data_IF_008348611740
#
_entry.id   IF_008348611740
#
_cell.length_a   1.000
_cell.length_b   1.000
_cell.length_c   1.000
_cell.angle_alpha   90.00
_cell.angle_beta   90.00
_cell.angle_gamma   90.00
#
_symmetry.space_group_name_H-M   'P 1'
#
loop_
_entity.id
_entity.type
_entity.pdbx_description
1 polymer ?
#
# COMPACT_ATOMS: atom_id res chain seq x y z
N UNK A 1 9.42 11.87 12.95
CA UNK A 1 8.45 12.48 13.99
C UNK A 1 7.36 11.51 14.35
N UNK A 2 6.80 10.64 14.21
CA UNK A 2 5.73 9.78 14.02
C UNK A 2 4.53 10.18 13.50
N UNK A 3 3.48 9.59 13.24
CA UNK A 3 1.99 9.99 12.51
C UNK A 3 1.53 11.39 13.56
N UNK A 4 1.51 11.08 14.46
CA UNK A 4 0.43 11.30 15.78
C UNK A 4 0.73 13.28 15.23
N UNK A 5 2.09 13.50 15.31
CA UNK A 5 2.06 15.23 14.88
C UNK A 5 1.63 15.40 13.50
N UNK A 6 1.61 15.02 12.52
CA UNK A 6 1.22 14.87 11.26
C UNK A 6 -0.50 15.32 11.38
N UNK A 7 -1.17 13.99 12.40
CA UNK A 7 -2.40 13.99 12.39
C UNK A 7 -3.39 15.29 13.28
N UNK A 8 -2.50 15.91 13.84
CA UNK A 8 -3.03 16.99 14.97
C UNK A 8 -3.22 18.03 13.81
N UNK A 9 -2.37 18.52 13.42
CA UNK A 9 -2.48 19.63 12.11
C UNK A 9 -3.66 19.16 11.35
N UNK A 10 -3.39 18.15 10.64
CA UNK A 10 -4.24 17.41 9.67
C UNK A 10 -5.75 17.39 9.55
N UNK A 11 -5.87 16.75 10.81
CA UNK A 11 -7.34 16.65 11.35
C UNK A 11 -8.15 18.45 11.48
N UNK A 12 -7.43 19.13 11.22
CA UNK A 12 -8.08 20.71 11.67
C UNK A 12 -8.18 20.90 9.64
N UNK A 13 -7.06 20.93 9.08
CA UNK A 13 -7.03 20.98 7.69
C UNK A 13 -7.42 20.17 6.68
N UNK A 14 -7.78 18.86 7.09
CA UNK A 14 -7.85 17.83 5.85
C UNK A 14 -8.24 16.58 6.71
N UNK A 15 -9.68 17.18 7.12
CA UNK A 15 -9.87 16.01 8.34
C UNK A 15 -10.71 14.30 7.43
N UNK A 16 -10.92 14.48 6.36
CA UNK A 16 -11.50 13.17 5.46
C UNK A 16 -10.69 13.10 5.13
N UNK A 17 -9.07 13.20 4.44
CA UNK A 17 -8.13 12.68 4.00
C UNK A 17 -7.68 11.49 5.52
N UNK A 18 -7.19 11.96 6.26
CA UNK A 18 -6.63 11.29 7.79
C UNK A 18 -7.39 10.49 8.04
N UNK A 19 -9.14 10.63 8.08
CA UNK A 19 -9.72 9.51 8.47
C UNK A 19 -9.68 8.18 7.36
N UNK A 20 -9.92 8.68 6.18
CA UNK A 20 -9.69 7.29 5.38
C UNK A 20 -8.51 6.82 5.97
N UNK A 21 -7.15 7.61 5.54
CA UNK A 21 -6.07 6.47 6.02
C UNK A 21 -5.88 5.61 7.01
N UNK A 22 -6.25 6.55 7.91
CA UNK A 22 -6.36 5.59 9.70
C UNK A 22 -7.10 4.08 8.99
N UNK A 23 -8.68 4.35 8.42
CA UNK A 23 -9.19 2.80 8.01
C UNK A 23 -9.03 1.67 7.46
N UNK A 24 -7.91 2.52 6.11
CA UNK A 24 -7.38 1.35 5.24
C UNK A 24 -5.74 1.16 5.38
N UNK A 25 -5.09 1.90 5.65
CA UNK A 25 -3.33 2.42 5.69
C UNK A 25 -2.66 2.00 7.19
N UNK A 26 -3.17 2.09 8.02
CA UNK A 26 -2.62 2.13 9.72
C UNK A 26 -3.39 0.82 9.86
N UNK A 27 -4.34 0.56 9.64
CA UNK A 27 -4.90 -0.65 9.69
C UNK A 27 -4.15 -2.05 8.90
N UNK A 28 -3.74 -1.56 7.82
CA UNK A 28 -2.50 -2.65 7.71
C UNK A 28 -2.26 -3.78 8.29
N UNK A 29 -1.36 -3.24 9.65
CA UNK A 29 -0.55 -4.02 10.19
C UNK A 29 -1.42 -4.93 11.43
N UNK A 30 -2.69 -4.42 11.26
CA UNK A 30 -3.84 -5.43 11.99
C UNK A 30 -4.24 -6.52 11.25
N UNK A 31 -4.07 -6.35 9.78
CA UNK A 31 -4.72 -7.29 9.08
C UNK A 31 -3.80 -8.24 9.20
N UNK A 32 -1.98 -8.31 8.97
CA UNK A 32 -1.31 -9.28 9.40
C UNK A 32 -1.21 -9.96 9.91
N UNK A 33 -1.28 -9.26 11.58
CA UNK A 33 -1.32 -9.40 12.86
C UNK A 33 -2.41 -11.01 12.72
N UNK A 34 -3.18 -11.19 12.05
CA UNK A 34 -4.09 -12.09 11.91
C UNK A 34 -3.90 -13.04 10.86
N UNK A 35 -3.33 -12.94 10.03
CA UNK A 35 -2.53 -13.65 8.95
C UNK A 35 -2.02 -15.03 9.55
N UNK A 36 -2.27 -16.09 9.12
CA UNK A 36 -1.98 -17.57 9.21
C UNK A 36 -0.19 -17.72 9.55
N UNK A 37 0.24 -16.95 8.70
CA UNK A 37 1.12 -17.21 7.79
C UNK A 37 2.51 -16.11 8.56
N UNK A 38 1.86 -15.05 9.29
CA UNK A 38 2.70 -14.20 10.47
C UNK A 38 1.91 -14.91 11.91
N UNK A 39 1.72 -15.20 12.17
CA UNK A 39 0.99 -16.20 13.36
C UNK A 39 2.42 -17.30 13.50
N UNK A 40 2.41 -18.17 12.50
CA UNK A 40 3.08 -19.39 12.28
C UNK A 40 4.29 -19.32 12.14
N UNK A 41 4.35 -17.78 11.34
CA UNK A 41 6.36 -17.74 11.35
C UNK A 41 6.79 -17.09 12.82
N UNK A 42 7.89 -17.32 12.46
CA UNK A 42 9.21 -17.13 13.48
C UNK A 42 9.94 -15.48 12.94
N UNK A 43 10.41 -15.39 13.43
CA UNK A 43 10.59 -13.37 13.71
C UNK A 43 11.45 -13.09 12.93
N UNK A 44 11.98 -13.85 11.71
CA UNK A 44 12.76 -13.49 10.62
C UNK A 44 12.03 -13.94 9.28
N UNK A 45 10.70 -14.50 9.40
CA UNK A 45 9.41 -14.17 8.79
C UNK A 45 9.15 -13.33 9.05
N UNK A 46 8.47 -12.54 10.27
CA UNK A 46 7.88 -11.56 10.45
C UNK A 46 8.44 -10.14 10.47
N UNK A 47 9.66 -10.13 10.14
CA UNK A 47 10.48 -8.93 9.53
C UNK A 47 10.18 -8.73 7.93
N UNK A 48 9.79 -9.87 7.07
CA UNK A 48 9.47 -9.77 5.65
C UNK A 48 8.13 -9.14 5.44
N UNK A 49 7.30 -8.67 6.50
CA UNK A 49 5.87 -8.53 6.72
C UNK A 49 6.32 -6.74 6.99
N UNK A 50 7.01 -6.67 7.77
CA UNK A 50 7.45 -5.20 8.46
C UNK A 50 8.18 -4.22 7.63
N UNK A 51 8.39 -4.69 6.70
CA UNK A 51 8.48 -3.76 5.87
C UNK A 51 7.96 -3.26 4.42
N UNK A 52 6.45 -3.68 4.53
CA UNK A 52 5.63 -2.98 3.70
C UNK A 52 4.44 -2.67 4.98
N UNK A 53 4.30 -3.37 6.16
CA UNK A 53 3.18 -3.10 6.70
C UNK A 53 3.61 -2.29 8.17
N UNK A 54 4.53 -1.67 8.18
CA UNK A 54 5.07 -0.63 9.04
C UNK A 54 5.96 0.74 8.83
N UNK A 55 5.59 1.52 9.51
CA UNK A 55 6.49 3.09 9.02
C UNK A 55 7.75 3.23 9.56
N UNK A 56 8.63 3.39 8.86
CA UNK A 56 10.26 3.75 9.30
C UNK A 56 10.86 2.48 9.64
N UNK A 57 10.84 1.44 8.67
CA UNK A 57 10.98 0.06 8.83
C UNK A 57 12.91 -0.02 8.33
N UNK A 58 13.61 -0.35 9.38
CA UNK A 58 14.82 -0.41 9.01
C UNK A 58 16.01 -1.77 9.13
N UNK A 59 16.13 -2.21 7.60
CA UNK A 59 16.13 -3.78 7.89
C UNK A 59 17.85 -4.13 8.05
N UNK A 60 18.57 -3.11 8.75
CA UNK A 60 19.59 -3.66 9.08
C UNK A 60 19.33 -4.24 10.59
N UNK A 61 18.25 -2.91 11.27
CA UNK A 61 17.91 -3.37 12.83
C UNK A 61 17.17 -4.59 12.94
N UNK A 62 16.20 -4.94 11.84
CA UNK A 62 14.83 -5.16 11.80
C UNK A 62 13.62 -4.78 12.85
N UNK A 63 14.28 -2.93 12.76
CA UNK A 63 13.11 -2.18 13.79
C UNK A 63 12.38 -1.47 12.82
N UNK A 64 10.89 -0.87 13.41
CA UNK A 64 10.02 0.09 12.91
C UNK A 64 9.85 1.33 13.88
N UNK A 65 9.51 2.00 13.47
CA UNK A 65 9.17 3.30 13.99
C UNK A 65 7.28 3.29 14.53
N UNK A 66 6.70 2.53 13.89
CA UNK A 66 5.30 2.66 13.93
C UNK A 66 4.57 1.55 13.26
N UNK A 67 3.31 0.69 13.88
CA UNK A 67 2.93 -0.24 13.47
C UNK A 67 1.72 0.48 11.97
N UNK A 68 1.51 0.17 10.97
CA UNK A 68 1.20 0.14 9.98
C UNK A 68 1.85 0.82 9.00
N UNK A 69 1.34 1.59 7.59
CA UNK A 69 1.21 2.36 6.73
C UNK A 69 0.83 3.69 6.96
N UNK A 70 1.85 4.27 8.02
CA UNK A 70 1.87 5.69 8.45
C UNK A 70 2.21 6.76 7.49
N UNK A 71 1.80 8.09 8.08
CA UNK A 71 1.93 9.18 6.98
C UNK A 71 3.38 9.39 6.45
N UNK A 72 4.50 8.83 7.12
CA UNK A 72 5.69 8.84 6.95
C UNK A 72 6.18 7.95 6.02
N UNK A 73 5.39 6.70 6.33
CA UNK A 73 5.95 5.35 5.15
C UNK A 73 6.13 5.99 3.31
N UNK A 74 5.38 6.80 3.08
CA UNK A 74 4.96 7.32 2.25
C UNK A 74 5.82 9.04 1.85
N UNK A 75 5.58 9.71 2.93
CA UNK A 75 5.76 11.38 2.35
C UNK A 75 7.37 11.32 2.94
N UNK A 76 7.67 10.20 3.55
CA UNK A 76 9.51 11.00 4.00
C UNK A 76 9.36 11.12 5.20
N UNK A 77 10.43 11.41 6.38
CA UNK A 77 10.85 11.90 7.54
C UNK A 77 9.47 13.05 7.42
N UNK A 78 9.21 12.97 8.97
CA UNK A 78 8.26 14.30 9.35
C UNK A 78 8.82 15.61 9.15
N UNK A 79 10.09 15.51 10.30
CA UNK A 79 10.28 16.79 10.42
C UNK A 79 11.13 17.47 9.49
N UNK A 80 11.34 16.76 8.21
CA UNK A 80 10.94 17.64 6.64
C UNK A 80 9.95 19.02 6.45
N UNK A 81 8.78 18.21 6.96
CA UNK A 81 7.27 18.76 6.23
C UNK A 81 7.39 20.07 8.00
N UNK A 82 7.84 19.47 9.12
CA UNK A 82 7.90 20.47 10.30
C UNK A 82 8.57 21.46 10.11
N UNK A 83 9.39 21.56 9.41
CA UNK A 83 10.14 22.40 8.64
C UNK A 83 9.68 23.59 8.12
N UNK A 84 8.94 23.31 7.25
CA UNK A 84 7.86 23.96 6.12
C UNK A 84 6.81 24.60 7.19
N UNK A 85 6.24 23.99 7.48
CA UNK A 85 5.10 24.40 8.48
C UNK A 85 5.36 25.14 9.19
N UNK A 86 6.59 25.11 10.25
CA UNK A 86 6.82 25.93 10.75
C UNK A 86 7.18 27.58 10.67
N UNK A 87 7.37 27.85 9.58
CA UNK A 87 7.86 29.07 8.55
C UNK A 87 6.41 29.11 7.67
N UNK A 88 5.15 28.87 8.53
CA UNK A 88 4.20 29.15 7.35
C UNK A 88 4.29 28.72 5.85
N UNK A 89 5.18 28.16 5.48
CA UNK A 89 5.33 27.60 3.96
C UNK A 89 4.65 25.85 3.73
N UNK A 90 3.34 25.69 3.94
CA UNK A 90 3.00 24.56 4.28
C UNK A 90 2.50 24.27 2.81
N UNK A 91 2.37 25.41 1.99
CA UNK A 91 2.67 24.50 0.26
C UNK A 91 3.95 24.08 -0.47
N UNK A 92 5.40 24.84 0.18
CA UNK A 92 6.48 24.25 0.03
C UNK A 92 6.81 22.58 0.41
N UNK A 93 6.11 22.20 1.43
CA UNK A 93 6.11 20.88 2.04
C UNK A 93 4.90 20.50 1.40
N UNK A 94 4.15 20.42 0.90
CA UNK A 94 3.31 20.01 0.14
C UNK A 94 3.23 19.65 -1.08
N UNK A 95 4.56 20.62 -1.77
CA UNK A 95 4.74 19.89 -3.57
C UNK A 95 5.38 18.61 -3.42
N UNK A 96 6.53 18.81 -2.69
CA UNK A 96 7.71 17.77 -2.11
C UNK A 96 6.88 16.12 -1.68
N UNK A 97 5.91 16.59 -1.07
CA UNK A 97 5.30 15.05 0.02
C UNK A 97 4.81 14.27 -1.08
N UNK A 98 4.94 14.21 -2.76
CA UNK A 98 4.52 13.28 -3.37
C UNK A 98 5.67 12.82 -4.44
N UNK A 99 7.02 13.86 -3.99
CA UNK A 99 7.95 12.92 -4.97
C UNK A 99 9.20 12.14 -4.06
N UNK A 100 8.96 12.36 -3.01
CA UNK A 100 9.91 11.93 -1.85
C UNK A 100 10.39 10.24 -2.85
N UNK A 101 11.50 9.44 -2.15
CA UNK A 101 11.61 8.08 -2.66
C UNK A 101 10.60 6.83 -2.00
N UNK A 102 10.38 7.53 -0.56
CA UNK A 102 9.53 6.50 0.20
C UNK A 102 8.22 6.93 -0.69
N UNK A 103 7.60 7.69 -1.08
CA UNK A 103 6.73 7.53 -1.88
C UNK A 103 6.08 6.54 -3.10
N UNK A 104 7.66 6.03 -4.02
CA UNK A 104 7.90 5.59 -5.17
C UNK A 104 7.86 3.68 -4.27
N UNK A 105 7.96 3.76 -2.77
CA UNK A 105 7.86 2.50 -2.06
C UNK A 105 6.82 2.23 -1.73
N UNK A 106 5.69 2.90 -1.80
CA UNK A 106 4.14 2.85 -1.59
C UNK A 106 3.43 2.50 -3.29
N UNK A 107 3.74 3.33 -4.05
CA UNK A 107 2.79 3.83 -5.52
C UNK A 107 3.88 3.54 -6.52
N UNK A 108 5.04 3.27 -6.87
CA UNK A 108 5.79 3.12 -7.96
C UNK A 108 5.66 1.58 -7.67
N UNK A 109 6.16 0.86 -9.39
CA UNK A 109 6.36 -0.45 -9.68
C UNK A 109 7.14 -1.37 -8.80
N UNK A 110 8.59 -1.00 -7.83
CA UNK A 110 9.08 -1.50 -6.87
C UNK A 110 8.43 -1.39 -5.72
N UNK A 111 7.36 -1.12 -5.37
CA UNK A 111 6.68 -0.78 -4.04
C UNK A 111 5.83 -2.32 -3.15
N UNK A 112 5.23 -1.76 -2.18
CA UNK A 112 4.23 -2.76 -1.06
C UNK A 112 3.00 -3.34 -2.46
N UNK A 113 2.83 -2.47 -3.64
CA UNK A 113 1.41 -2.59 -4.23
C UNK A 113 1.64 -3.46 -5.19
N UNK A 114 2.62 -4.42 -5.07
CA UNK A 114 2.49 -5.55 -6.45
C UNK A 114 2.07 -7.16 -5.46
N UNK A 115 0.99 -7.37 -6.84
CA UNK A 115 0.72 -8.76 -6.08
C UNK A 115 1.58 -9.79 -5.93
N UNK A 116 2.84 -9.44 -6.68
CA UNK A 116 4.08 -10.98 -6.81
C UNK A 116 4.86 -10.69 -5.11
N UNK A 117 4.98 -9.46 -4.71
CA UNK A 117 5.23 -10.00 -3.00
C UNK A 117 4.59 -10.76 -2.35
N UNK A 118 3.48 -11.05 -2.45
CA UNK A 118 2.74 -12.16 -1.41
C UNK A 118 2.78 -13.82 -2.23
N UNK A 119 4.01 -13.45 -3.15
CA UNK A 119 4.42 -15.12 -3.55
C UNK A 119 4.82 -16.05 -2.54
N UNK A 120 5.17 -15.41 -1.85
CA UNK A 120 5.55 -16.34 -0.30
C UNK A 120 4.37 -16.95 0.36
N UNK A 121 3.13 -16.48 0.23
CA UNK A 121 1.92 -16.37 0.93
C UNK A 121 1.30 -17.29 0.05
N UNK A 122 1.44 -17.09 -1.61
CA UNK A 122 0.96 -18.45 -2.27
C UNK A 122 1.45 -19.64 -1.82
N UNK A 123 3.08 -19.83 -1.40
CA UNK A 123 3.97 -20.57 -1.19
C UNK A 123 3.51 -21.48 -0.02
N UNK A 124 3.07 -20.48 1.20
CA UNK A 124 2.65 -21.05 2.31
C UNK A 124 0.92 -21.59 3.11
N UNK A 125 0.41 -21.19 1.99
CA UNK A 125 -0.98 -21.41 1.41
C UNK A 125 -1.04 -23.04 0.63
N UNK A 126 -0.21 -22.77 -0.37
CA UNK A 126 0.05 -24.07 -1.05
C UNK A 126 0.64 -25.12 -0.03
N UNK A 127 1.06 -24.76 0.66
CA UNK A 127 1.84 -25.72 1.71
C UNK A 127 1.35 -26.31 3.12
N UNK A 128 0.43 -25.58 2.80
CA UNK A 128 -0.29 -25.63 4.45
C UNK A 128 -1.85 -25.94 4.09
N UNK A 129 -2.18 -27.91 3.78
CA UNK A 129 -3.10 -28.51 3.86
C UNK A 129 -4.15 -28.17 4.62
N UNK A 130 -4.52 -27.00 5.37
CA UNK A 130 -5.23 -26.87 6.40
C UNK A 130 -6.35 -25.40 6.01
N UNK A 131 -5.49 -24.92 5.05
CA UNK A 131 -6.34 -23.78 4.57
C UNK A 131 -6.52 -23.95 2.92
N UNK A 132 -7.56 -23.65 2.49
CA UNK A 132 -8.06 -24.25 0.98
C UNK A 132 -7.49 -23.24 0.19
N UNK A 133 -6.93 -23.37 -0.75
CA UNK A 133 -6.27 -22.43 -2.08
C UNK A 133 -7.05 -21.19 -2.07
N UNK A 134 -8.76 -21.21 -2.44
CA UNK A 134 -9.18 -20.50 -2.50
C UNK A 134 -10.44 -19.82 -1.36
N UNK A 135 -10.45 -19.91 -0.01
CA UNK A 135 -11.60 -19.41 0.83
C UNK A 135 -10.94 -18.06 1.56
N UNK A 136 -9.73 -18.06 1.58
CA UNK A 136 -9.29 -16.65 2.32
C UNK A 136 -9.18 -15.84 1.13
N UNK A 137 -8.70 -15.93 0.36
CA UNK A 137 -8.70 -14.76 -0.76
C UNK A 137 -9.43 -14.32 -1.82
N UNK A 138 -10.93 -15.27 -1.40
CA UNK A 138 -12.38 -15.01 -2.22
C UNK A 138 -12.73 -13.32 -1.50
N UNK A 139 -12.20 -12.72 -1.93
CA UNK A 139 -12.88 -11.27 -1.34
C UNK A 139 -14.35 -10.98 -1.41
N UNK A 140 -14.76 -10.65 0.02
CA UNK A 140 -16.19 -9.67 -0.13
C UNK A 140 -16.95 -9.26 -1.24
N UNK A 141 -16.28 -9.00 -2.27
CA UNK A 141 -16.43 -8.71 -3.76
C UNK A 141 -16.87 -9.69 -4.71
N UNK A 142 -16.41 -10.90 -4.87
CA UNK A 142 -16.25 -12.26 -5.41
C UNK A 142 -17.56 -11.60 -6.38
N UNK A 143 -18.86 -11.85 -5.78
CA UNK A 143 -19.84 -11.42 -6.04
C UNK A 143 -20.08 -10.55 -7.03
N UNK A 144 -19.40 -9.39 -6.74
CA UNK A 144 -19.34 -8.04 -8.04
C UNK A 144 -18.70 -8.80 -9.28
N UNK A 145 -17.34 -9.69 -8.97
CA UNK A 145 -16.64 -10.14 -9.93
C UNK A 145 -17.28 -10.79 -10.72
N UNK A 146 -18.34 -11.92 -10.42
CA UNK A 146 -18.66 -13.08 -10.90
C UNK A 146 -20.28 -12.56 -11.63
N UNK A 147 -21.03 -11.30 -11.07
CA UNK A 147 -21.97 -10.89 -11.59
C UNK A 147 -21.55 -10.22 -12.88
N UNK A 148 -20.18 -8.89 -12.63
CA UNK A 148 -19.77 -8.41 -13.97
C UNK A 148 -19.15 -9.30 -15.11
N UNK A 149 -18.56 -10.67 -14.96
CA UNK A 149 -18.30 -11.52 -15.82
C UNK A 149 -19.57 -12.71 -16.34
N UNK A 150 -20.56 -12.54 -15.59
CA UNK A 150 -22.00 -12.82 -16.42
C UNK A 150 -22.20 -12.01 -17.20
N UNK A 151 -22.38 -10.66 -16.92
CA UNK A 151 -23.36 -9.60 -17.75
C UNK A 151 -22.45 -9.47 -18.48
N UNK A 152 -21.09 -9.75 -18.72
CA UNK A 152 -20.10 -9.54 -19.97
C UNK A 152 -20.28 -10.67 -20.88
N UNK A 153 -20.53 -11.70 -20.39
CA UNK A 153 -20.99 -13.00 -20.67
C UNK A 153 -22.75 -13.33 -21.75
N UNK A 154 -23.86 -12.50 -20.85
CA UNK A 154 -25.07 -12.28 -21.33
C UNK A 154 -24.86 -11.50 -22.42
N UNK A 155 -24.55 -10.31 -22.12
CA UNK A 155 -24.61 -9.22 -23.18
C UNK A 155 -23.79 -9.79 -24.75
N UNK A 156 -22.95 -10.60 -24.99
CA UNK A 156 -22.53 -10.30 -26.16
C UNK A 156 -21.17 -9.66 -26.05
N UNK A 157 -20.00 -10.51 -26.60
CA UNK A 157 -18.83 -10.22 -26.29
C UNK A 157 -18.12 -9.15 -27.53
N UNK A 158 -18.72 -8.30 -27.76
CA UNK A 158 -18.02 -7.84 -28.63
C UNK A 158 -17.40 -6.38 -28.18
N UNK A 159 -15.50 -7.48 -29.16
CA UNK A 159 -14.28 -6.51 -28.73
C UNK A 159 -14.04 -5.72 -29.15
N UNK A 160 -14.43 -4.56 -27.80
CA UNK A 160 -13.70 -2.98 -29.15
C UNK A 160 -12.59 -2.71 -28.17
N UNK A 161 -11.63 -3.32 -29.26
CA UNK A 161 -9.98 -3.24 -28.73
C UNK A 161 -10.11 -1.40 -29.41
N UNK A 162 -9.48 -0.72 -28.65
CA UNK A 162 -9.09 0.83 -28.32
C UNK A 162 -7.56 0.74 -28.58
N UNK A 163 -6.65 0.66 -29.81
CA UNK A 163 -5.66 0.99 -29.86
C UNK A 163 -5.53 1.92 -29.27
N UNK A 164 -4.43 1.78 -28.35
CA UNK A 164 -4.03 2.55 -27.89
C UNK A 164 -2.79 3.59 -29.09
N UNK A 165 -3.04 4.85 -28.27
CA UNK A 165 -2.72 6.05 -29.40
C UNK A 165 -1.47 5.81 -29.79
N UNK A 166 -1.25 5.79 -31.06
CA UNK A 166 0.50 5.44 -31.47
C UNK A 166 1.33 6.43 -31.21
N UNK A 167 1.97 6.59 -30.02
CA UNK A 167 2.97 8.15 -30.09
C UNK A 167 4.11 7.95 -30.61
N UNK A 168 3.69 9.26 -31.81
CA UNK A 168 4.72 9.35 -32.33
C UNK A 168 5.95 9.59 -31.97
N UNK A 169 6.81 9.02 -31.39
CA UNK A 169 8.53 9.19 -30.67
C UNK A 169 8.84 9.50 -31.98
N UNK A 170 9.27 10.41 -32.53
CA UNK A 170 10.00 10.32 -33.78
C UNK A 170 11.84 10.35 -32.95
N UNK A 171 12.31 9.04 -33.42
CA UNK A 171 13.86 9.08 -32.47
C UNK A 171 15.01 10.10 -33.90
N UNK A 172 15.36 10.86 -33.14
CA UNK A 172 16.45 11.73 -34.19
C UNK A 172 18.13 10.70 -33.87
N UNK A 173 18.39 10.81 -35.18
CA UNK A 173 19.72 10.13 -35.41
C UNK A 173 20.82 10.96 -34.88
#
# INVERSE_FOLDING_TARGET
>A
MGSGKCIRCHTGLTAPYVERWKRVKFESFNVIKEAPDFIKGDEEYRKKCYECHTSGYNKETGTYEEEGITCEACHGPGEVYAFFMDRGQATEGQKIAKITPAYNKCGGTEGCHRSRRHEIRVKFFRESKEHDPYEWFKPKYQRIVSEAEKKRQSDGAEEIYHELPKDKTIFVK
#
